data_IF_114452614216
#
_entry.id   IF_114452614216
#
_cell.length_a   1.000
_cell.length_b   1.000
_cell.length_c   1.000
_cell.angle_alpha   90.00
_cell.angle_beta   90.00
_cell.angle_gamma   90.00
#
_symmetry.space_group_name_H-M   'P 1'
#
loop_
_entity.id
_entity.type
_entity.pdbx_description
1 polymer ?
#
# COMPACT_ATOMS: atom_id res chain seq x y z
N UNK A 1 9.21 -34.92 40.87
CA UNK A 1 8.58 -35.51 39.40
C UNK A 1 8.59 -33.95 38.53
N UNK A 2 9.04 -33.56 37.72
CA UNK A 2 8.84 -32.36 37.00
C UNK A 2 8.53 -32.18 35.81
N UNK A 3 7.19 -31.94 35.78
CA UNK A 3 6.19 -32.29 34.72
C UNK A 3 7.23 -30.73 33.37
N UNK A 4 7.61 -31.28 32.76
CA UNK A 4 8.21 -30.57 31.45
C UNK A 4 6.86 -30.14 30.73
N UNK A 5 6.51 -28.82 30.89
CA UNK A 5 5.67 -27.91 30.06
C UNK A 5 6.87 -28.09 28.22
N UNK A 6 6.02 -28.56 27.61
CA UNK A 6 6.18 -28.81 26.18
C UNK A 6 5.85 -26.89 25.69
N UNK A 7 7.06 -26.58 25.52
CA UNK A 7 6.39 -25.15 24.35
C UNK A 7 6.05 -25.64 23.62
N UNK A 8 4.49 -25.02 23.09
CA UNK A 8 3.77 -25.31 21.75
C UNK A 8 5.00 -24.20 20.75
N UNK A 9 5.68 -24.80 20.04
CA UNK A 9 5.83 -23.85 18.85
C UNK A 9 4.86 -24.22 18.28
N UNK A 10 4.33 -22.73 17.84
CA UNK A 10 3.10 -22.14 17.26
C UNK A 10 4.01 -22.03 15.96
N UNK A 11 3.31 -22.57 14.38
CA UNK A 11 4.35 -22.01 13.50
C UNK A 11 4.15 -20.80 12.91
N UNK A 12 5.79 -20.24 12.93
CA UNK A 12 5.56 -18.96 12.66
C UNK A 12 5.14 -18.44 11.14
N UNK A 13 4.01 -17.82 10.94
CA UNK A 13 3.10 -17.42 10.14
C UNK A 13 3.64 -15.81 9.93
N UNK A 14 4.39 -15.43 8.54
CA UNK A 14 4.45 -14.46 7.97
C UNK A 14 3.32 -13.84 7.02
N UNK A 15 3.13 -12.56 7.42
CA UNK A 15 1.96 -11.55 6.27
C UNK A 15 2.76 -10.80 5.29
N UNK A 16 2.43 -10.56 4.29
CA UNK A 16 2.85 -9.15 3.72
C UNK A 16 1.31 -8.91 3.01
N UNK A 17 1.41 -7.47 3.20
CA UNK A 17 -0.42 -6.75 3.12
C UNK A 17 0.16 -5.76 2.40
N UNK A 18 -0.67 -5.58 1.17
CA UNK A 18 -0.72 -4.18 1.31
C UNK A 18 -1.24 -2.81 1.94
N UNK A 19 -0.62 -1.73 1.97
CA UNK A 19 -1.41 -1.00 3.11
C UNK A 19 -1.40 0.06 2.23
N UNK A 20 -2.34 1.09 2.55
CA UNK A 20 -2.53 2.74 2.37
C UNK A 20 -2.65 3.49 3.59
N UNK A 21 -1.82 4.50 3.44
CA UNK A 21 -1.73 5.41 4.74
C UNK A 21 -2.91 5.96 4.90
N UNK A 22 -3.62 6.44 5.91
CA UNK A 22 -4.86 7.25 5.84
C UNK A 22 -4.50 8.88 6.66
N UNK A 23 -4.88 10.02 5.93
CA UNK A 23 -4.84 11.33 6.13
C UNK A 23 -6.34 11.34 7.16
N UNK A 24 -5.62 12.40 7.90
CA UNK A 24 -6.95 12.87 9.17
C UNK A 24 -8.22 13.52 7.70
N UNK A 25 -9.60 13.36 7.99
CA UNK A 25 -10.22 13.42 7.18
C UNK A 25 -11.27 14.76 7.78
N UNK A 26 -11.72 15.74 7.17
CA UNK A 26 -12.66 16.72 7.74
C UNK A 26 -13.48 16.70 6.80
N UNK A 27 -14.76 16.88 7.38
CA UNK A 27 -15.99 17.09 6.40
C UNK A 27 -16.07 16.71 4.94
N UNK A 28 -15.28 15.55 4.68
CA UNK A 28 -15.94 15.00 3.22
C UNK A 28 -16.72 14.03 3.08
N UNK A 29 -17.94 15.04 1.86
CA UNK A 29 -19.08 14.55 1.22
C UNK A 29 -19.62 14.30 -0.32
N UNK A 30 -18.04 13.80 -0.75
CA UNK A 30 -18.63 13.75 -2.07
C UNK A 30 -19.01 12.22 -2.41
N UNK A 31 -18.77 11.49 -1.62
CA UNK A 31 -19.42 9.81 -1.38
C UNK A 31 -19.07 9.43 -0.07
N UNK A 32 -19.83 8.21 -0.10
CA UNK A 32 -19.51 7.31 1.70
C UNK A 32 -18.27 7.18 1.54
N UNK A 33 -17.66 7.48 2.93
CA UNK A 33 -16.11 6.59 3.49
C UNK A 33 -16.22 6.12 4.72
N UNK A 34 -15.60 5.50 5.25
CA UNK A 34 -15.58 4.61 6.53
C UNK A 34 -15.07 5.22 7.71
N UNK A 35 -15.17 4.97 8.59
CA UNK A 35 -14.23 5.73 10.02
C UNK A 35 -13.20 4.99 9.97
N UNK A 36 -12.06 5.58 9.87
CA UNK A 36 -10.84 5.70 9.70
C UNK A 36 -9.73 6.46 10.74
N UNK A 37 -8.86 5.53 11.44
CA UNK A 37 -7.56 6.18 12.37
C UNK A 37 -7.32 6.93 11.30
N UNK A 38 -7.01 8.26 11.90
CA UNK A 38 -6.08 9.22 10.80
C UNK A 38 -4.64 9.04 11.85
N UNK A 39 -3.65 8.67 10.48
CA UNK A 39 -2.70 8.22 10.86
C UNK A 39 -2.35 6.69 10.77
N UNK A 40 -3.26 6.07 10.60
CA UNK A 40 -3.22 4.76 10.23
C UNK A 40 -2.83 3.85 8.49
N UNK A 41 -3.20 2.44 9.02
CA UNK A 41 -3.13 2.33 7.36
C UNK A 41 -4.70 1.40 7.27
N UNK A 42 -4.82 1.13 6.12
CA UNK A 42 -6.00 0.29 5.36
C UNK A 42 -5.28 -0.27 4.32
N UNK A 43 -5.23 -2.07 5.04
CA UNK A 43 -4.70 -2.99 4.01
C UNK A 43 -6.37 -3.25 2.74
N UNK A 44 -5.42 -2.91 1.90
CA UNK A 44 -6.55 -3.35 0.65
C UNK A 44 -6.10 -4.67 0.19
N UNK A 45 -7.53 -4.99 -0.30
CA UNK A 45 -7.87 -6.34 -0.76
C UNK A 45 -9.38 -6.68 -1.34
N UNK A 46 -9.73 -7.29 -1.73
CA UNK A 46 -10.70 -7.68 -1.87
C UNK A 46 -11.78 -7.70 -1.33
N UNK A 47 -11.96 -7.71 0.42
CA UNK A 47 -13.09 -8.37 0.87
C UNK A 47 -13.30 -6.48 2.07
N UNK A 48 -12.97 -5.38 1.59
CA UNK A 48 -13.34 -3.88 2.00
C UNK A 48 -14.67 -3.78 1.68
N UNK A 49 -15.28 -3.49 2.60
CA UNK A 49 -16.69 -2.62 2.48
C UNK A 49 -16.65 -1.50 1.89
N UNK A 50 -17.77 -1.10 0.85
CA UNK A 50 -18.35 0.53 -0.45
C UNK A 50 -17.72 1.22 0.53
N UNK A 51 -17.64 1.72 1.78
CA UNK A 51 -17.87 2.81 2.92
C UNK A 51 -15.43 3.07 3.16
N UNK A 52 -15.08 1.42 3.12
CA UNK A 52 -13.41 1.34 3.47
C UNK A 52 -13.00 1.79 1.63
N UNK A 53 -13.64 1.03 0.67
CA UNK A 53 -13.21 1.17 -0.78
C UNK A 53 -13.36 2.95 -0.99
N UNK A 54 -14.38 3.63 -0.40
CA UNK A 54 -14.47 4.88 -0.99
C UNK A 54 -13.65 5.74 0.04
N UNK A 55 -12.75 5.60 1.11
CA UNK A 55 -11.94 5.73 1.97
C UNK A 55 -10.59 5.66 0.80
N UNK A 56 -10.41 4.34 0.58
CA UNK A 56 -9.02 4.15 -0.24
C UNK A 56 -9.26 5.05 -1.35
N UNK A 57 -10.04 5.01 -2.32
CA UNK A 57 -10.06 5.95 -3.42
C UNK A 57 -9.96 7.50 -3.08
N UNK A 58 -10.68 7.73 -2.08
CA UNK A 58 -10.67 9.50 -1.63
C UNK A 58 -8.90 9.73 -1.31
N UNK A 59 -8.50 8.83 -0.35
CA UNK A 59 -7.00 9.16 0.05
C UNK A 59 -6.29 8.73 -1.13
N UNK A 60 -6.29 8.25 -2.32
CA UNK A 60 -5.50 8.25 -3.41
C UNK A 60 -5.93 9.35 -3.74
N UNK A 61 -6.72 10.21 -4.27
CA UNK A 61 -7.26 11.02 -4.96
C UNK A 61 -6.57 11.92 -4.12
N UNK A 62 -7.01 12.66 -2.69
CA UNK A 62 -6.16 13.41 -1.83
C UNK A 62 -4.24 13.61 -1.94
N UNK A 63 -4.10 12.11 -2.27
CA UNK A 63 -2.69 12.31 -2.22
C UNK A 63 -2.23 13.28 -3.58
N UNK A 64 -2.96 12.81 -4.69
CA UNK A 64 -2.79 13.56 -6.16
C UNK A 64 -3.84 14.92 -6.24
N UNK A 65 -4.37 15.79 -5.25
CA UNK A 65 -4.78 16.91 -5.44
C UNK A 65 -4.06 17.87 -5.05
N UNK A 66 -3.62 18.96 -6.43
CA UNK A 66 -2.75 19.83 -6.43
C UNK A 66 -3.67 20.64 -7.19
N UNK A 67 -3.01 22.00 -7.07
CA UNK A 67 -3.56 23.39 -7.96
C UNK A 67 -3.31 23.19 -9.63
N UNK A 68 -4.64 23.12 -10.72
CA UNK A 68 -5.02 23.29 -11.60
C UNK A 68 -3.80 24.07 -12.22
N UNK A 69 -3.31 23.44 -13.42
CA UNK A 69 -2.39 24.71 -13.95
C UNK A 69 -2.68 24.08 -15.79
N UNK A 70 -1.81 24.93 -16.59
CA UNK A 70 -2.19 24.97 -17.96
C UNK A 70 -1.78 23.63 -18.70
N UNK A 71 -0.97 23.15 -17.71
CA UNK A 71 0.07 21.72 -18.86
C UNK A 71 -1.20 20.33 -18.56
N UNK A 72 -2.07 20.36 -17.35
CA UNK A 72 -3.16 19.18 -16.88
C UNK A 72 -4.29 19.92 -17.73
N UNK A 73 -4.85 20.38 -18.47
CA UNK A 73 -5.29 21.03 -18.68
C UNK A 73 -7.07 21.91 -18.07
N UNK A 74 -7.77 22.08 -18.92
CA UNK A 74 -8.82 22.65 -18.14
C UNK A 74 -9.04 22.30 -16.97
N UNK A 75 -9.53 23.21 -15.94
CA UNK A 75 -10.15 23.13 -14.45
C UNK A 75 -11.65 22.90 -14.46
N UNK A 76 -12.28 21.78 -14.24
CA UNK A 76 -13.27 21.15 -13.83
C UNK A 76 -13.92 22.55 -12.95
N UNK A 77 -15.07 22.79 -13.28
CA UNK A 77 -16.10 23.65 -11.95
C UNK A 77 -16.96 23.16 -11.52
N UNK A 78 -17.19 21.91 -11.67
CA UNK A 78 -17.78 20.97 -10.43
C UNK A 78 -17.18 20.53 -9.07
N UNK A 79 -17.77 20.00 -7.68
CA UNK A 79 -16.50 19.50 -7.12
C UNK A 79 -16.09 18.12 -7.13
N UNK A 80 -17.12 17.21 -7.56
CA UNK A 80 -16.59 16.28 -7.74
C UNK A 80 -14.96 16.30 -8.61
N UNK A 81 -15.16 16.78 -10.09
CA UNK A 81 -14.33 17.28 -11.29
C UNK A 81 -12.83 18.14 -10.33
N UNK A 82 -12.81 18.78 -9.54
CA UNK A 82 -12.09 19.76 -9.10
C UNK A 82 -11.47 18.35 -8.37
N UNK A 83 -12.15 17.60 -7.47
CA UNK A 83 -11.33 16.99 -6.18
C UNK A 83 -10.62 15.50 -7.18
N UNK A 84 -11.21 15.03 -8.54
CA UNK A 84 -10.51 14.03 -9.07
C UNK A 84 -9.75 14.65 -10.19
N UNK A 85 -9.41 15.84 -10.58
CA UNK A 85 -8.49 16.49 -11.05
C UNK A 85 -6.92 15.68 -11.81
N UNK A 86 -6.54 16.03 -10.23
CA UNK A 86 -5.05 15.33 -10.22
C UNK A 86 -4.81 13.88 -10.43
N UNK A 87 -5.76 12.86 -9.71
CA UNK A 87 -5.85 11.67 -9.93
C UNK A 87 -6.25 11.54 -11.56
N UNK A 88 -6.84 12.14 -12.01
CA UNK A 88 -7.16 11.63 -13.79
C UNK A 88 -6.10 12.67 -14.78
N UNK A 89 -5.51 13.59 -14.35
CA UNK A 89 -4.62 13.82 -15.52
C UNK A 89 -3.33 13.97 -15.29
N UNK A 90 -2.76 13.82 -13.90
CA UNK A 90 -1.19 13.48 -13.63
C UNK A 90 -0.99 11.90 -14.14
N UNK A 91 0.34 12.60 -15.00
CA UNK A 91 1.31 11.01 -15.52
C UNK A 91 1.91 10.10 -14.31
N UNK A 92 2.57 10.86 -13.35
CA UNK A 92 2.82 10.15 -12.02
C UNK A 92 1.81 10.31 -11.08
N UNK A 93 1.66 8.81 -10.25
CA UNK A 93 0.16 9.17 -9.57
C UNK A 93 0.91 8.27 -8.08
N UNK A 94 0.56 8.84 -7.07
CA UNK A 94 1.45 8.19 -5.98
C UNK A 94 -0.15 7.49 -5.29
N UNK A 95 0.34 6.74 -4.45
CA UNK A 95 -0.76 6.02 -3.33
C UNK A 95 0.06 5.55 -2.17
N UNK A 96 0.21 6.67 -0.96
CA UNK A 96 1.03 6.59 -0.37
C UNK A 96 1.01 5.31 0.80
N UNK A 97 2.20 4.76 1.25
CA UNK A 97 1.77 3.50 1.84
C UNK A 97 2.95 2.30 1.66
N UNK A 98 2.65 1.09 1.16
CA UNK A 98 3.62 0.26 0.39
C UNK A 98 2.98 -1.39 0.97
N UNK A 99 3.93 -2.39 1.01
CA UNK A 99 3.70 -3.94 2.04
C UNK A 99 4.55 -3.58 3.42
N UNK A 100 3.07 -3.82 4.04
CA UNK A 100 3.86 -4.22 5.76
C UNK A 100 3.90 -5.85 5.89
N UNK A 101 5.57 -5.93 6.70
CA UNK A 101 5.36 -7.57 6.58
C UNK A 101 5.39 -7.75 7.89
N UNK A 102 4.23 -8.44 8.53
CA UNK A 102 4.04 -9.03 10.06
C UNK A 102 4.85 -10.56 10.54
N UNK A 103 5.24 -10.74 11.32
CA UNK A 103 5.85 -11.62 11.87
C UNK A 103 4.64 -12.41 13.12
N UNK A 104 3.57 -12.80 12.81
CA UNK A 104 2.52 -13.33 13.92
C UNK A 104 3.09 -13.91 15.16
N UNK A 105 4.59 -14.46 14.70
CA UNK A 105 5.05 -15.06 16.44
C UNK A 105 5.64 -13.98 17.19
N UNK A 106 6.02 -12.90 16.63
CA UNK A 106 6.94 -12.24 17.82
C UNK A 106 5.58 -10.93 17.68
N UNK A 107 5.01 -10.46 16.93
CA UNK A 107 4.21 -9.44 16.72
C UNK A 107 5.52 -8.15 15.72
N UNK A 108 6.36 -8.72 15.41
CA UNK A 108 6.98 -7.64 15.08
C UNK A 108 6.74 -6.91 13.72
N UNK A 109 6.58 -5.72 13.23
CA UNK A 109 5.97 -5.41 11.83
C UNK A 109 6.93 -4.23 11.30
N UNK A 110 6.95 -4.82 10.02
CA UNK A 110 7.88 -4.25 8.68
C UNK A 110 6.79 -3.02 8.07
N UNK A 111 6.80 -1.86 8.75
CA UNK A 111 6.00 -1.27 7.75
C UNK A 111 6.60 -0.33 6.99
N UNK A 112 5.87 0.31 5.95
CA UNK A 112 6.65 1.47 5.11
C UNK A 112 7.02 2.94 5.47
N UNK A 113 7.80 3.13 5.41
CA UNK A 113 8.04 4.63 6.15
C UNK A 113 7.44 5.85 5.20
N UNK A 114 7.07 7.10 5.82
CA UNK A 114 6.76 8.55 4.98
C UNK A 114 7.50 8.50 3.72
N UNK A 115 6.95 8.91 2.77
CA UNK A 115 6.83 9.03 1.65
C UNK A 115 7.39 7.78 0.34
N UNK A 116 7.12 6.33 0.99
CA UNK A 116 6.72 5.11 0.37
C UNK A 116 5.57 4.94 -0.49
N UNK A 117 5.29 4.64 -1.33
CA UNK A 117 4.02 4.18 -2.27
C UNK A 117 3.85 3.02 -2.61
N UNK A 118 2.48 2.80 -2.90
CA UNK A 118 2.13 1.36 -3.41
C UNK A 118 2.85 1.47 -4.99
N UNK A 119 3.02 2.11 -5.73
CA UNK A 119 3.42 2.62 -6.57
C UNK A 119 4.77 1.89 -7.01
N UNK A 120 5.60 1.91 -5.91
CA UNK A 120 6.85 1.51 -6.05
C UNK A 120 7.24 -0.18 -5.39
N UNK A 121 6.02 -0.80 -5.56
CA UNK A 121 6.09 -2.34 -4.99
C UNK A 121 7.07 -2.94 -6.01
N UNK A 122 6.80 -3.30 -6.80
CA UNK A 122 8.05 -3.43 -7.54
C UNK A 122 9.69 -3.74 -7.10
N UNK A 123 10.00 -2.86 -6.02
CA UNK A 123 11.16 -2.55 -5.61
C UNK A 123 11.59 -3.51 -4.70
N UNK A 124 10.80 -4.68 -4.36
CA UNK A 124 10.37 -6.12 -3.95
C UNK A 124 10.93 -7.04 -4.84
N UNK A 125 10.23 -6.71 -6.27
CA UNK A 125 11.10 -7.72 -7.60
C UNK A 125 12.80 -7.47 -7.41
N UNK A 126 13.48 -6.44 -7.15
CA UNK A 126 14.65 -6.06 -7.29
C UNK A 126 15.62 -6.84 -6.61
N UNK A 127 15.25 -6.67 -4.88
CA UNK A 127 15.61 -7.28 -3.97
C UNK A 127 15.53 -8.92 -4.18
N UNK A 128 14.60 -9.75 -4.90
CA UNK A 128 14.65 -11.22 -4.88
C UNK A 128 15.17 -11.47 -5.84
N UNK A 129 15.44 -10.42 -7.41
CA UNK A 129 16.51 -10.85 -8.36
C UNK A 129 17.80 -10.58 -7.49
N UNK A 130 18.27 -10.37 -6.61
CA UNK A 130 19.46 -10.19 -5.84
C UNK A 130 20.14 -8.68 -6.61
N UNK A 131 19.90 -8.03 -7.27
CA UNK A 131 20.45 -6.40 -7.61
C UNK A 131 20.85 -5.79 -6.77
N UNK A 132 20.37 -5.69 -5.00
CA UNK A 132 20.67 -4.92 -4.24
C UNK A 132 19.52 -4.94 -3.14
N UNK A 133 19.42 -3.97 -2.42
CA UNK A 133 18.36 -3.06 -1.21
C UNK A 133 17.29 -2.53 -2.13
N UNK A 134 16.22 -2.49 -1.44
CA UNK A 134 15.15 -1.68 -1.70
C UNK A 134 15.18 -0.92 -0.34
N UNK A 135 14.59 0.37 -0.59
CA UNK A 135 14.50 1.56 0.55
C UNK A 135 12.59 1.62 0.65
N UNK A 136 12.18 1.79 1.70
CA UNK A 136 10.46 1.92 1.94
C UNK A 136 10.23 2.77 2.63
N UNK A 137 10.93 4.34 2.23
CA UNK A 137 10.80 5.53 2.92
C UNK A 137 11.40 6.12 4.26
N UNK A 138 11.22 6.97 5.28
CA UNK A 138 11.86 7.30 6.10
C UNK A 138 11.26 7.32 6.95
N UNK A 139 11.41 7.46 8.38
CA UNK A 139 10.74 6.95 9.51
C UNK A 139 9.41 6.48 9.83
N UNK A 140 9.80 5.06 9.74
CA UNK A 140 10.95 4.72 9.82
C UNK A 140 11.70 4.54 8.45
N UNK A 141 13.15 4.26 8.84
CA UNK A 141 13.96 4.00 7.62
C UNK A 141 14.17 2.29 7.01
N UNK A 142 13.01 1.96 6.13
CA UNK A 142 12.36 0.78 6.36
C UNK A 142 13.53 0.17 5.43
N UNK A 143 14.42 -1.15 5.45
CA UNK A 143 14.95 -1.61 4.15
C UNK A 143 14.90 -2.85 4.19
N UNK A 144 14.86 -3.38 3.07
CA UNK A 144 14.60 -4.66 2.43
C UNK A 144 16.06 -5.41 1.36
N UNK A 145 17.26 -6.31 2.13
CA UNK A 145 18.48 -6.30 1.73
C UNK A 145 18.37 -8.03 1.55
N UNK A 146 18.71 -7.93 0.41
CA UNK A 146 19.35 -9.74 0.11
C UNK A 146 20.50 -9.71 0.25
N UNK A 147 20.74 -10.87 1.00
CA UNK A 147 21.52 -11.73 1.94
C UNK A 147 22.08 -12.77 1.62
N UNK A 148 22.36 -13.11 0.50
CA UNK A 148 22.69 -14.82 -0.28
C UNK A 148 21.70 -15.08 -0.81
N UNK A 149 20.69 -16.31 -0.07
CA UNK A 149 19.12 -17.02 0.07
C UNK A 149 18.41 -16.41 0.96
N UNK A 150 18.25 -15.41 1.54
CA UNK A 150 17.71 -14.67 2.71
C UNK A 150 17.75 -13.63 2.02
N UNK A 151 15.96 -12.57 2.86
CA UNK A 151 16.01 -11.56 2.40
C UNK A 151 16.16 -10.70 4.12
N UNK A 152 16.86 -10.10 4.30
CA UNK A 152 16.95 -9.37 5.68
C UNK A 152 15.94 -8.33 5.62
N UNK A 153 14.70 -7.96 6.80
CA UNK A 153 14.32 -6.63 6.25
C UNK A 153 14.50 -6.20 7.75
N UNK A 154 15.15 -5.11 7.64
CA UNK A 154 15.63 -4.01 8.90
C UNK A 154 14.46 -3.00 9.18
N UNK A 155 13.69 -3.06 10.25
CA UNK A 155 12.53 -2.02 10.34
C UNK A 155 12.91 -0.41 10.52
N UNK A 156 14.01 -0.07 11.02
CA UNK A 156 14.86 1.02 11.32
C UNK A 156 15.84 1.12 10.94
N UNK A 157 16.45 1.33 9.80
CA UNK A 157 18.24 1.34 9.40
C UNK A 157 19.02 2.71 9.91
N UNK A 158 18.28 3.49 10.36
CA UNK A 158 18.72 4.47 11.54
C UNK A 158 18.70 4.48 12.65
N UNK A 159 17.55 3.40 13.06
CA UNK A 159 17.83 3.43 14.53
C UNK A 159 18.79 3.28 15.17
N UNK A 160 19.12 4.12 16.91
CA UNK A 160 20.37 3.66 17.60
C UNK A 160 19.77 1.92 18.17
N UNK A 161 20.97 1.38 17.78
CA UNK A 161 21.59 -0.16 18.30
C UNK A 161 19.94 -0.68 18.94
N UNK A 162 20.72 -1.55 17.37
CA UNK A 162 19.46 -2.72 17.65
C UNK A 162 17.97 -2.81 17.40
N UNK A 163 17.72 -2.02 16.12
CA UNK A 163 16.57 -2.21 15.31
C UNK A 163 16.00 -3.59 14.94
N UNK A 164 15.11 -3.79 14.83
CA UNK A 164 14.47 -5.13 15.19
C UNK A 164 14.44 -6.07 13.71
N UNK A 165 15.01 -7.41 13.33
CA UNK A 165 14.90 -7.51 11.92
C UNK A 165 14.27 -8.94 11.47
N UNK A 166 13.89 -8.64 10.75
CA UNK A 166 12.62 -9.98 9.80
C UNK A 166 14.04 -10.99 9.06
N UNK A 167 13.96 -11.76 9.08
CA UNK A 167 14.92 -13.01 8.27
C UNK A 167 13.85 -13.89 7.44
N UNK A 168 14.09 -13.80 6.42
CA UNK A 168 13.49 -14.89 5.67
C UNK A 168 13.81 -15.33 4.53
N UNK A 169 13.44 -16.40 4.16
CA UNK A 169 14.27 -17.34 2.79
C UNK A 169 13.83 -16.12 1.41
N UNK A 170 14.59 -15.84 0.47
CA UNK A 170 14.00 -15.64 -0.75
C UNK A 170 12.41 -16.14 -1.43
N UNK A 171 12.34 -17.44 -1.25
CA UNK A 171 10.92 -18.01 -1.36
C UNK A 171 10.02 -17.77 -0.69
N UNK A 172 10.03 -17.31 0.71
CA UNK A 172 8.77 -16.91 1.87
C UNK A 172 8.26 -15.75 0.70
N UNK A 173 9.23 -14.50 0.94
CA UNK A 173 9.07 -13.36 0.36
C UNK A 173 8.76 -13.15 -1.42
N UNK A 174 8.81 -13.73 -2.10
CA UNK A 174 8.36 -14.11 -3.74
C UNK A 174 7.15 -14.80 -3.85
N UNK A 175 6.31 -15.42 -2.54
CA UNK A 175 5.13 -16.19 -2.10
C UNK A 175 4.20 -15.13 -1.63
N UNK A 176 5.16 -14.12 -0.62
CA UNK A 176 4.47 -13.16 0.09
C UNK A 176 4.52 -11.94 -0.69
N UNK A 177 5.33 -11.89 -1.68
CA UNK A 177 4.61 -10.78 -3.02
C UNK A 177 3.82 -10.90 -3.47
N UNK A 178 3.68 -12.16 -4.26
CA UNK A 178 2.90 -12.87 -5.19
C UNK A 178 1.41 -12.34 -4.63
N UNK A 179 1.14 -12.67 -2.97
CA UNK A 179 -0.27 -13.09 -2.57
C UNK A 179 -0.66 -11.33 -2.20
N UNK A 180 0.40 -10.48 -1.91
CA UNK A 180 -0.10 -8.70 -1.89
C UNK A 180 0.00 -8.02 -3.28
N UNK A 181 0.29 -8.73 -4.16
CA UNK A 181 0.18 -8.34 -5.58
C UNK A 181 -1.50 -8.68 -5.51
N UNK A 182 -1.35 -10.36 -5.66
CA UNK A 182 -3.32 -10.90 -5.58
C UNK A 182 -3.93 -10.14 -4.74
N UNK A 183 -3.54 -9.79 -3.81
CA UNK A 183 -4.38 -8.35 -2.93
C UNK A 183 -4.91 -7.01 -3.28
N UNK A 184 -4.20 -6.21 -3.83
CA UNK A 184 -4.31 -5.01 -4.97
C UNK A 184 -4.48 -5.36 -6.45
N UNK A 185 -4.58 -6.53 -6.71
CA UNK A 185 -5.72 -6.52 -8.00
C UNK A 185 -7.13 -7.06 -7.53
N UNK A 186 -6.97 -7.66 -6.11
CA UNK A 186 -8.66 -8.08 -5.96
C UNK A 186 -9.21 -6.75 -5.01
N UNK A 187 -8.44 -5.85 -5.05
CA UNK A 187 -8.87 -4.33 -4.47
C UNK A 187 -8.95 -3.75 -5.76
N UNK A 188 -8.30 -3.73 -6.63
CA UNK A 188 -8.94 -2.72 -8.25
C UNK A 188 -10.24 -3.20 -8.58
N UNK A 189 -10.73 -4.47 -8.38
CA UNK A 189 -11.69 -5.09 -9.11
C UNK A 189 -12.65 -4.63 -8.51
N UNK A 190 -12.78 -4.16 -6.87
CA UNK A 190 -13.46 -4.47 -6.05
C UNK A 190 -13.80 -2.28 -6.54
N UNK A 191 -12.62 -2.10 -6.19
CA UNK A 191 -12.94 -0.20 -6.65
C UNK A 191 -13.05 0.39 -8.08
N UNK A 192 -13.45 -0.78 -9.38
CA UNK A 192 -13.84 -0.79 -10.20
C UNK A 192 -15.49 -1.14 -9.96
N UNK A 193 -15.77 -1.97 -9.63
CA UNK A 193 -17.21 -1.74 -8.98
C UNK A 193 -18.45 -0.92 -8.13
N UNK A 194 -17.37 -0.64 -7.46
CA UNK A 194 -17.75 0.66 -6.41
C UNK A 194 -17.70 2.02 -7.37
N UNK A 195 -16.57 2.54 -8.26
CA UNK A 195 -16.66 3.71 -9.02
C UNK A 195 -18.39 3.46 -9.69
N UNK A 196 -18.18 2.55 -10.56
CA UNK A 196 -19.99 2.39 -11.65
C UNK A 196 -20.41 2.66 -10.37
N UNK A 197 -20.98 2.17 -9.26
CA UNK A 197 -22.08 2.58 -8.37
C UNK A 197 -21.89 4.42 -8.23
N UNK A 198 -20.87 4.89 -7.52
CA UNK A 198 -20.40 6.20 -6.97
C UNK A 198 -20.23 7.24 -7.69
N UNK A 199 -19.46 6.99 -9.29
CA UNK A 199 -18.57 7.80 -9.65
C UNK A 199 -19.26 7.64 -11.63
N UNK A 200 -20.47 7.12 -11.48
CA UNK A 200 -20.85 6.73 -12.98
C UNK A 200 -20.32 7.26 -14.19
N UNK A 201 -20.11 8.35 -14.19
CA UNK A 201 -19.48 9.40 -15.29
C UNK A 201 -18.25 9.09 -15.26
N UNK A 202 -17.31 8.97 -14.36
CA UNK A 202 -15.58 9.16 -14.29
C UNK A 202 -14.95 7.57 -13.78
N UNK A 203 -15.83 6.47 -13.53
CA UNK A 203 -15.94 4.97 -12.97
C UNK A 203 -14.51 4.27 -14.02
N UNK A 204 -14.78 4.46 -15.64
CA UNK A 204 -13.61 4.07 -16.29
C UNK A 204 -12.10 4.59 -16.37
N UNK A 205 -12.44 6.24 -15.93
CA UNK A 205 -11.17 6.66 -16.05
C UNK A 205 -10.42 6.84 -14.02
N UNK A 206 -11.46 6.62 -13.07
CA UNK A 206 -11.00 6.32 -11.88
C UNK A 206 -10.42 4.99 -11.93
N UNK A 207 -10.75 3.84 -12.52
CA UNK A 207 -10.23 2.78 -12.26
C UNK A 207 -9.11 2.48 -13.13
N UNK A 208 -9.19 3.38 -14.29
CA UNK A 208 -7.79 3.31 -14.87
C UNK A 208 -6.63 3.99 -14.14
N UNK A 209 -6.97 5.22 -13.47
CA UNK A 209 -5.77 6.10 -12.77
C UNK A 209 -5.42 5.13 -11.19
N UNK A 210 -6.07 4.47 -10.62
CA UNK A 210 -6.17 3.19 -9.69
C UNK A 210 -5.50 2.48 -10.23
N UNK A 211 -4.79 1.91 -11.34
CA UNK A 211 -4.52 0.66 -11.94
C UNK A 211 -2.97 1.52 -12.06
N UNK A 212 -2.91 2.76 -12.60
CA UNK A 212 -1.80 3.34 -12.35
C UNK A 212 -1.32 3.60 -11.03
N UNK A 213 -1.93 4.09 -10.14
CA UNK A 213 -1.22 4.64 -8.97
C UNK A 213 -0.93 3.23 -8.08
N UNK A 214 -1.25 2.11 -8.96
CA UNK A 214 -1.27 0.87 -7.92
C UNK A 214 0.32 0.10 -8.46
N UNK A 215 0.52 0.53 -9.73
CA UNK A 215 1.31 -0.34 -10.78
C UNK A 215 1.27 -1.28 -10.90
N UNK A 216 -0.28 -1.62 -11.60
CA UNK A 216 -0.71 -2.80 -11.96
C UNK A 216 -1.27 -2.62 -13.34
N UNK A 217 -0.84 -1.59 -14.20
CA UNK A 217 -1.06 -1.65 -14.95
C UNK A 217 -0.38 -2.56 -16.08
N UNK A 218 -0.77 -3.04 -16.90
CA UNK A 218 -0.04 -4.43 -18.07
C UNK A 218 1.04 -3.36 -18.71
N UNK A 219 1.87 -4.20 -18.52
CA UNK A 219 3.48 -3.52 -19.20
C UNK A 219 3.03 -3.52 -20.67
N UNK A 220 3.12 -2.36 -21.39
CA UNK A 220 2.51 -2.18 -22.66
C UNK A 220 3.84 -3.25 -23.49
#
# INVERSE_FOLDING_TARGET
MAVQQGVRHHPRVMMMQPVLEISATDDFALWPVGEQKSYGYLVLNGELTPAEVGTAVRQIADCNDFEPDEEHGPCPTDPLGIFLHGLLTMPDLVAAGGFAVTDNATGTVFDPGCCSGLEGWRDWLEVLDGTGCAYFGHDPFSVAERVNHMVRLTLDAHGTDGSPVIDLSVDQVRRLVAGAQQDLQDFLSLAGTWAEQHLPTHAGAVTAALSRALDLAPTP
#
